data_IF_974305200333
#
_entry.id   IF_974305200333
#
_cell.length_a   1.000
_cell.length_b   1.000
_cell.length_c   1.000
_cell.angle_alpha   90.00
_cell.angle_beta   90.00
_cell.angle_gamma   90.00
#
_symmetry.space_group_name_H-M   'P 1'
#
loop_
_entity.id
_entity.type
_entity.pdbx_description
1 polymer ?
#
# COMPACT_ATOMS: atom_id res chain seq x y z
N UNK A 1 10.18 2.82 6.12
CA UNK A 1 11.19 2.91 5.71
C UNK A 1 12.12 1.84 6.64
N UNK A 2 12.59 0.84 6.52
CA UNK A 2 13.91 0.38 7.51
C UNK A 2 14.77 1.41 6.95
N UNK A 3 15.33 1.96 7.74
CA UNK A 3 16.97 2.37 7.80
C UNK A 3 17.71 1.40 7.64
N UNK A 4 18.41 1.19 6.22
CA UNK A 4 19.51 0.19 5.95
C UNK A 4 20.73 0.67 6.56
N UNK A 5 20.76 -0.09 7.66
CA UNK A 5 21.87 -0.07 8.84
C UNK A 5 22.96 -0.49 7.63
N UNK A 6 23.79 0.30 7.26
CA UNK A 6 25.34 -0.18 6.17
C UNK A 6 25.33 -2.14 6.25
N UNK A 7 23.95 -2.37 5.92
CA UNK A 7 24.46 -3.96 5.36
C UNK A 7 24.44 -4.25 3.98
N UNK A 8 24.92 -4.73 3.01
CA UNK A 8 25.04 -4.92 1.96
C UNK A 8 23.71 -5.60 1.51
N UNK A 9 22.75 -4.79 0.43
CA UNK A 9 21.45 -5.35 0.06
C UNK A 9 21.46 -6.42 -0.82
N UNK A 10 21.53 -8.04 -0.09
CA UNK A 10 21.03 -9.10 -1.14
C UNK A 10 19.62 -8.65 -1.61
N UNK A 11 19.62 -9.20 -2.90
CA UNK A 11 18.40 -9.28 -4.24
C UNK A 11 17.97 -10.46 -3.70
N UNK A 12 16.45 -10.96 -3.28
CA UNK A 12 16.13 -12.05 -3.42
C UNK A 12 16.09 -12.67 -4.88
N UNK A 13 16.23 -14.39 -4.89
CA UNK A 13 15.99 -14.92 -6.17
C UNK A 13 14.86 -14.08 -7.49
N UNK A 14 13.72 -14.71 -6.97
CA UNK A 14 13.12 -13.78 -7.33
C UNK A 14 12.96 -12.31 -7.82
N UNK A 15 13.60 -11.40 -6.99
CA UNK A 15 13.94 -10.24 -7.13
C UNK A 15 15.11 -10.17 -8.91
N UNK A 16 15.88 -11.13 -8.92
CA UNK A 16 16.88 -10.77 -10.09
C UNK A 16 16.19 -11.76 -10.97
N UNK A 17 15.08 -12.92 -11.06
CA UNK A 17 14.47 -13.15 -11.69
C UNK A 17 14.03 -12.12 -12.92
N UNK A 18 13.42 -10.82 -11.87
CA UNK A 18 12.46 -10.32 -12.41
C UNK A 18 13.53 -9.09 -12.95
N UNK A 19 14.36 -9.17 -12.61
CA UNK A 19 15.66 -7.99 -13.16
C UNK A 19 16.53 -8.72 -14.81
N UNK A 20 16.56 -9.60 -15.00
CA UNK A 20 17.00 -10.69 -16.05
C UNK A 20 15.61 -10.65 -16.73
N UNK A 21 14.39 -10.58 -16.61
CA UNK A 21 13.39 -10.67 -17.89
C UNK A 21 13.64 -9.22 -18.12
N UNK A 22 13.47 -7.83 -17.12
CA UNK A 22 13.51 -7.25 -17.94
C UNK A 22 14.51 -6.60 -18.95
N UNK A 23 15.73 -7.07 -18.43
CA UNK A 23 17.04 -7.40 -19.21
C UNK A 23 16.71 -7.47 -20.84
N UNK A 24 16.01 -8.84 -20.63
CA UNK A 24 16.00 -9.52 -21.67
C UNK A 24 14.90 -9.09 -22.71
N UNK A 25 14.07 -7.89 -21.95
CA UNK A 25 12.85 -7.29 -22.89
C UNK A 25 13.15 -6.49 -23.24
N UNK A 26 14.19 -5.09 -23.13
CA UNK A 26 14.84 -4.69 -23.54
C UNK A 26 16.16 -4.90 -24.83
N UNK A 27 16.57 -5.90 -24.62
CA UNK A 27 17.34 -6.70 -25.52
C UNK A 27 16.71 -6.86 -26.85
N UNK A 28 15.21 -7.60 -26.84
CA UNK A 28 14.21 -7.66 -27.83
C UNK A 28 13.74 -6.30 -28.05
N UNK A 29 14.24 -5.05 -27.62
CA UNK A 29 13.13 -4.01 -27.86
C UNK A 29 11.72 -3.86 -27.57
N UNK A 30 11.53 -4.58 -26.50
CA UNK A 30 10.06 -3.99 -25.80
C UNK A 30 10.38 -2.79 -24.85
N UNK A 31 9.48 -1.95 -24.61
CA UNK A 31 9.36 -0.52 -24.58
C UNK A 31 8.46 -0.13 -23.17
N UNK A 32 7.82 -1.27 -22.57
CA UNK A 32 6.88 -1.39 -21.55
C UNK A 32 6.79 -2.47 -21.36
N UNK A 33 6.23 -2.34 -19.75
CA UNK A 33 6.47 -3.57 -19.31
C UNK A 33 5.66 -3.48 -18.15
N UNK A 34 5.52 -4.31 -17.13
CA UNK A 34 4.93 -5.21 -16.19
C UNK A 34 5.55 -5.80 -15.22
N UNK A 35 5.31 -5.18 -13.97
CA UNK A 35 5.92 -6.17 -12.90
C UNK A 35 4.84 -6.28 -11.86
N UNK A 36 4.42 -7.57 -11.89
CA UNK A 36 3.07 -7.98 -11.23
C UNK A 36 3.84 -8.95 -9.85
N UNK A 37 4.26 -7.85 -9.14
CA UNK A 37 4.80 -8.64 -7.46
C UNK A 37 3.79 -8.47 -6.39
N UNK A 38 3.29 -9.08 -5.54
CA UNK A 38 2.49 -9.20 -4.58
C UNK A 38 3.01 -7.82 -3.35
N UNK A 39 1.84 -7.39 -2.86
CA UNK A 39 3.02 -6.01 -1.56
C UNK A 39 3.44 -6.90 -0.65
N UNK A 40 4.46 -6.42 -0.57
CA UNK A 40 5.60 -6.82 0.55
C UNK A 40 6.66 -7.54 -0.17
N UNK A 41 6.72 -7.79 -1.47
CA UNK A 41 7.59 -8.37 -1.33
C UNK A 41 8.91 -7.77 -2.58
N UNK A 42 9.19 -6.11 -2.42
CA UNK A 42 10.27 -5.43 -2.11
C UNK A 42 9.84 -5.44 -4.00
N UNK A 43 9.38 -5.03 -4.27
CA UNK A 43 8.68 -4.57 -5.87
C UNK A 43 9.36 -2.98 -6.17
N UNK A 44 9.42 -2.12 -5.37
CA UNK A 44 9.95 -0.95 -5.38
C UNK A 44 11.31 -0.87 -5.64
N UNK A 45 12.35 -2.18 -4.69
CA UNK A 45 13.42 -2.07 -4.82
C UNK A 45 14.03 -2.79 -6.03
N UNK A 46 13.06 -3.69 -6.61
CA UNK A 46 13.56 -4.45 -7.89
C UNK A 46 13.58 -3.22 -9.11
N UNK A 47 12.14 -2.42 -9.17
CA UNK A 47 12.10 -1.43 -10.10
C UNK A 47 13.20 -0.42 -10.09
N UNK A 48 13.81 0.09 -8.80
CA UNK A 48 14.99 1.03 -8.85
C UNK A 48 16.16 0.45 -8.84
N UNK A 49 16.59 -0.83 -8.87
CA UNK A 49 17.59 -1.43 -8.87
C UNK A 49 18.10 -1.54 -10.75
N UNK A 50 16.71 -1.95 -11.23
CA UNK A 50 16.67 -2.28 -12.57
C UNK A 50 17.23 -0.52 -13.56
N UNK A 51 16.40 0.39 -12.74
CA UNK A 51 16.50 1.61 -13.00
C UNK A 51 18.03 1.78 -13.08
N UNK A 52 18.33 1.66 -11.93
CA UNK A 52 19.88 2.12 -11.70
C UNK A 52 21.13 1.70 -12.92
N UNK A 53 20.63 0.25 -13.47
CA UNK A 53 21.54 -0.83 -14.42
C UNK A 53 21.51 0.30 -15.56
N UNK A 54 20.00 0.66 -15.96
CA UNK A 54 20.05 1.44 -17.43
C UNK A 54 21.00 2.75 -16.90
N UNK A 55 20.72 3.58 -15.89
CA UNK A 55 21.94 4.65 -15.69
C UNK A 55 21.30 6.01 -15.80
N UNK A 56 20.07 6.30 -17.09
CA UNK A 56 19.70 7.29 -17.26
C UNK A 56 18.81 8.11 -16.31
N UNK A 57 18.25 9.26 -16.57
CA UNK A 57 17.13 9.92 -15.60
C UNK A 57 15.92 9.57 -15.39
N UNK A 58 15.26 9.19 -14.30
CA UNK A 58 14.32 8.47 -13.94
C UNK A 58 12.81 9.03 -12.96
N UNK A 59 11.72 9.17 -14.28
CA UNK A 59 11.00 9.57 -13.53
C UNK A 59 10.02 8.79 -12.68
N UNK A 60 9.68 8.45 -11.12
CA UNK A 60 8.92 7.96 -10.68
C UNK A 60 7.64 8.77 -10.63
N UNK A 61 6.29 7.79 -10.53
CA UNK A 61 5.11 8.39 -10.12
C UNK A 61 4.19 8.11 -9.20
N UNK A 62 3.34 8.20 -8.69
CA UNK A 62 2.81 7.83 -7.72
C UNK A 62 1.69 8.57 -7.30
N UNK A 63 0.02 8.32 -6.80
CA UNK A 63 -0.94 9.17 -6.71
C UNK A 63 -1.15 9.63 -5.02
N UNK A 64 0.04 9.16 -4.23
CA UNK A 64 -0.42 8.99 -3.30
C UNK A 64 1.47 9.44 -2.27
N UNK A 65 1.43 10.67 -1.83
CA UNK A 65 2.31 10.91 -1.17
C UNK A 65 3.29 9.81 -0.15
N UNK A 66 2.68 9.17 0.41
CA UNK A 66 3.42 7.56 0.87
C UNK A 66 4.29 7.19 0.22
N UNK A 67 3.29 6.48 -0.75
CA UNK A 67 4.42 5.85 -2.18
C UNK A 67 5.12 7.03 -2.55
N UNK A 68 5.19 8.39 -2.93
CA UNK A 68 6.22 8.79 -3.65
C UNK A 68 7.46 9.08 -2.10
N UNK A 69 6.99 9.37 -1.01
CA UNK A 69 8.03 9.06 -0.24
C UNK A 69 9.08 8.02 0.14
N UNK A 70 8.06 6.58 0.02
CA UNK A 70 9.00 5.81 -0.27
C UNK A 70 10.05 5.41 -1.34
N UNK A 71 9.61 5.78 -2.20
CA UNK A 71 9.88 5.93 -3.45
C UNK A 71 11.70 6.56 -3.37
N UNK A 72 11.07 7.73 -2.81
CA UNK A 72 12.47 9.18 -2.72
C UNK A 72 13.51 8.30 -1.84
N UNK A 73 12.92 7.58 -0.40
CA UNK A 73 13.88 7.08 0.29
C UNK A 73 15.05 5.81 0.08
N UNK A 74 13.82 4.96 -0.74
CA UNK A 74 14.43 4.16 -1.47
C UNK A 74 15.18 4.01 -2.70
N UNK A 75 15.33 5.21 -3.79
CA UNK A 75 16.42 5.49 -4.07
C UNK A 75 17.44 6.24 -3.98
N UNK A 76 17.54 7.11 -2.47
CA UNK A 76 18.47 7.99 -2.11
C UNK A 76 19.05 6.59 -1.50
N UNK A 77 18.83 5.77 -0.73
CA UNK A 77 19.34 4.40 -0.29
C UNK A 77 20.15 3.55 -1.45
N UNK A 78 19.56 3.16 -2.63
CA UNK A 78 20.02 2.00 -3.08
C UNK A 78 21.20 2.64 -4.29
N UNK A 79 20.97 4.16 -4.59
CA UNK A 79 21.46 4.81 -5.60
C UNK A 79 22.31 6.36 -5.31
N UNK A 80 22.69 5.88 -4.07
CA UNK A 80 23.43 7.38 -3.55
C UNK A 80 24.23 8.08 -4.44
N UNK A 81 25.11 7.92 -5.39
CA UNK A 81 25.55 8.61 -6.30
C UNK A 81 25.27 9.34 -7.48
N UNK A 82 23.48 9.79 -7.14
CA UNK A 82 23.01 10.61 -8.17
C UNK A 82 21.77 11.31 -7.32
N UNK A 83 21.22 12.54 -7.92
CA UNK A 83 20.26 13.16 -7.38
C UNK A 83 19.08 13.05 -7.21
N UNK A 84 18.22 12.93 -6.29
CA UNK A 84 17.13 12.46 -5.87
C UNK A 84 15.93 13.50 -5.38
N UNK A 85 15.07 13.74 -6.51
CA UNK A 85 14.19 14.93 -5.37
C UNK A 85 12.76 14.56 -6.07
N UNK A 86 11.90 15.30 -5.15
CA UNK A 86 10.46 15.39 -5.17
C UNK A 86 9.37 16.10 -6.02
N UNK A 87 8.66 16.01 -6.66
CA UNK A 87 7.72 17.06 -7.24
C UNK A 87 6.67 16.60 -7.10
N UNK A 88 5.94 17.55 -5.95
CA UNK A 88 4.65 17.26 -5.63
C UNK A 88 4.12 19.06 -4.57
N UNK A 89 3.39 19.42 -4.85
CA UNK A 89 2.88 20.55 -3.73
C UNK A 89 3.72 21.98 -4.65
N UNK A 90 4.35 22.45 -3.04
CA UNK A 90 5.15 23.31 -3.46
C UNK A 90 6.82 23.05 -4.13
N UNK A 91 7.06 21.78 -4.09
CA UNK A 91 8.44 21.26 -4.13
C UNK A 91 8.54 20.59 -5.53
N UNK A 92 9.31 21.27 -6.15
CA UNK A 92 9.54 21.13 -7.58
C UNK A 92 10.57 21.04 -8.16
N UNK A 93 11.45 19.82 -8.11
CA UNK A 93 12.94 19.52 -8.38
C UNK A 93 13.17 18.57 -9.49
N UNK A 94 12.76 19.71 -10.47
CA UNK A 94 12.86 18.63 -12.34
C UNK A 94 13.96 18.65 -12.91
N UNK A 95 15.48 19.12 -12.05
CA UNK A 95 16.79 18.55 -12.57
C UNK A 95 17.38 17.53 -11.68
N UNK A 96 16.89 17.23 -11.17
CA UNK A 96 17.44 15.74 -9.63
C UNK A 96 17.51 14.50 -11.19
N UNK A 97 18.31 13.75 -10.90
CA UNK A 97 18.87 12.96 -12.19
C UNK A 97 17.08 11.98 -11.69
N UNK A 98 17.28 11.58 -10.86
CA UNK A 98 15.84 10.67 -9.81
C UNK A 98 14.90 11.82 -9.34
N UNK A 99 13.23 11.97 -10.22
CA UNK A 99 12.38 12.45 -9.39
C UNK A 99 11.22 11.70 -9.46
N UNK A 100 10.86 11.79 -7.52
CA UNK A 100 9.53 11.10 -7.09
C UNK A 100 8.61 12.02 -7.27
N UNK A 101 7.54 11.94 -8.29
CA UNK A 101 6.91 12.77 -8.16
C UNK A 101 5.08 11.95 -7.87
N UNK A 102 4.31 13.37 -7.41
CA UNK A 102 2.85 12.72 -7.23
C UNK A 102 2.39 12.76 -8.76
N UNK A 103 1.73 12.07 -9.33
CA UNK A 103 1.11 11.83 -10.55
C UNK A 103 -0.24 13.16 -10.86
N UNK A 104 -0.70 13.25 -9.92
CA UNK A 104 -1.46 14.70 -10.08
C UNK A 104 -0.55 16.14 -10.32
N UNK A 105 0.48 16.37 -9.49
CA UNK A 105 1.67 17.27 -9.81
C UNK A 105 1.77 17.49 -11.06
N UNK A 106 2.39 16.09 -11.37
CA UNK A 106 3.36 16.12 -12.93
C UNK A 106 2.34 16.63 -14.12
N UNK A 107 0.90 15.92 -13.97
CA UNK A 107 -0.22 16.00 -15.04
C UNK A 107 -0.46 17.17 -15.30
N UNK A 108 -0.46 18.35 -13.92
CA UNK A 108 -0.45 19.89 -13.94
C UNK A 108 0.35 20.66 -14.47
N UNK A 109 1.56 20.07 -14.57
CA UNK A 109 3.05 20.62 -14.71
C UNK A 109 4.22 20.30 -15.94
N UNK A 110 3.22 19.30 -16.98
CA UNK A 110 3.50 18.89 -17.87
C UNK A 110 4.68 19.83 -18.80
N UNK A 111 4.82 21.09 -18.90
CA UNK A 111 5.31 22.10 -19.26
C UNK A 111 6.09 22.66 -18.73
N UNK A 112 6.69 22.13 -17.41
CA UNK A 112 8.12 22.29 -17.19
C UNK A 112 8.96 21.39 -17.45
N UNK A 113 8.59 20.54 -18.07
CA UNK A 113 9.13 19.32 -18.67
C UNK A 113 9.34 19.10 -19.95
N UNK A 114 10.65 18.88 -20.60
CA UNK A 114 10.53 18.35 -22.04
C UNK A 114 10.30 17.05 -21.92
N UNK A 115 9.61 16.44 -23.63
CA UNK A 115 9.11 15.05 -23.29
C UNK A 115 10.13 14.39 -23.70
N UNK A 116 11.50 14.40 -23.56
CA UNK A 116 12.89 13.40 -23.74
C UNK A 116 13.40 13.92 -22.45
N UNK A 117 12.63 14.62 -21.10
CA UNK A 117 13.89 14.35 -19.83
C UNK A 117 14.07 13.05 -19.38
N UNK A 118 12.91 12.08 -19.38
CA UNK A 118 13.39 10.60 -18.66
C UNK A 118 13.45 9.45 -19.78
N UNK A 119 14.57 8.82 -19.16
CA UNK A 119 14.84 7.79 -20.08
C UNK A 119 13.72 6.63 -19.92
N UNK A 120 13.95 6.67 -18.19
CA UNK A 120 12.73 5.41 -17.70
C UNK A 120 11.75 6.34 -16.86
N UNK A 121 10.38 5.71 -16.70
CA UNK A 121 9.60 6.34 -15.87
C UNK A 121 8.82 4.58 -15.50
N UNK A 122 8.88 4.96 -13.84
CA UNK A 122 8.26 4.11 -13.54
C UNK A 122 6.55 4.48 -12.66
N UNK A 123 5.70 3.68 -13.32
CA UNK A 123 3.99 3.96 -12.30
C UNK A 123 4.29 3.23 -11.39
N UNK A 124 3.75 3.56 -10.53
CA UNK A 124 3.47 2.82 -9.36
C UNK A 124 2.05 2.75 -9.40
N UNK A 125 1.49 1.04 -8.80
CA UNK A 125 0.07 0.97 -8.78
C UNK A 125 -0.66 0.82 -9.96
N UNK A 126 0.15 0.48 -10.96
CA UNK A 126 0.01 0.89 -12.30
C UNK A 126 -1.49 0.02 -12.77
N UNK A 127 -2.57 0.18 -12.13
CA UNK A 127 -3.64 -0.62 -12.04
C UNK A 127 -4.69 0.61 -12.19
N UNK A 128 -3.99 1.99 -11.26
CA UNK A 128 -4.75 3.17 -11.82
C UNK A 128 -4.10 3.88 -13.25
N UNK A 129 -3.13 3.30 -13.82
CA UNK A 129 -2.84 3.77 -15.56
C UNK A 129 -4.01 4.19 -16.65
N UNK A 130 -5.09 3.75 -16.23
CA UNK A 130 -6.24 3.88 -17.38
C UNK A 130 -6.99 5.34 -17.15
N UNK A 131 -6.58 5.86 -15.57
CA UNK A 131 -7.26 7.18 -15.34
C UNK A 131 -6.77 8.14 -16.24
N UNK A 132 -7.46 9.10 -16.50
CA UNK A 132 -7.06 10.42 -17.91
C UNK A 132 -5.85 10.67 -17.07
N UNK A 133 -5.45 11.17 -15.55
CA UNK A 133 -4.48 11.56 -15.46
C UNK A 133 -2.95 11.28 -15.68
N UNK A 134 -2.98 9.78 -15.24
CA UNK A 134 -2.28 8.38 -16.41
C UNK A 134 -2.01 8.65 -17.41
N UNK A 135 -3.20 8.56 -18.35
CA UNK A 135 -2.90 8.53 -19.46
C UNK A 135 -2.50 10.06 -20.30
N UNK A 136 -2.27 10.94 -19.67
CA UNK A 136 -1.82 12.08 -19.95
C UNK A 136 -0.40 12.53 -19.71
N UNK A 137 -0.26 11.92 -18.63
CA UNK A 137 1.24 11.64 -18.23
C UNK A 137 2.49 10.74 -19.51
N UNK A 138 1.56 9.80 -19.62
CA UNK A 138 1.73 8.76 -20.34
C UNK A 138 2.12 8.86 -22.29
N UNK A 139 0.93 10.30 -22.37
CA UNK A 139 0.65 10.97 -24.07
C UNK A 139 1.60 12.03 -23.68
N UNK A 140 1.94 11.84 -23.25
CA UNK A 140 3.23 13.71 -22.82
C UNK A 140 5.06 13.52 -23.21
N UNK A 141 5.43 12.47 -22.59
CA UNK A 141 6.76 11.78 -22.23
C UNK A 141 7.10 10.56 -23.59
N UNK A 142 8.16 10.47 -23.74
CA UNK A 142 8.88 9.39 -24.59
C UNK A 142 10.43 9.23 -23.97
N UNK A 143 9.82 8.16 -22.87
CA UNK A 143 11.12 7.48 -22.32
C UNK A 143 11.41 6.15 -23.01
N UNK A 144 12.74 5.88 -23.03
CA UNK A 144 13.30 5.05 -23.77
C UNK A 144 12.51 3.04 -22.98
N UNK A 145 11.78 3.39 -21.95
CA UNK A 145 11.34 2.23 -20.99
C UNK A 145 10.49 2.79 -19.99
N UNK A 146 9.10 2.00 -20.12
CA UNK A 146 8.24 2.46 -19.21
C UNK A 146 8.06 0.93 -18.26
N UNK A 147 7.66 0.89 -16.70
CA UNK A 147 7.83 -0.19 -16.04
C UNK A 147 6.55 -0.23 -14.83
N UNK A 148 5.68 -0.60 -15.35
CA UNK A 148 4.45 -0.43 -14.22
C UNK A 148 4.73 -1.75 -13.23
N UNK A 149 4.02 -0.65 -12.17
CA UNK A 149 4.25 -1.93 -10.99
C UNK A 149 3.03 -2.16 -10.08
N UNK A 150 2.65 -3.47 -9.62
CA UNK A 150 1.18 -3.75 -9.14
C UNK A 150 1.38 -5.11 -8.59
N UNK A 151 0.50 -4.93 -7.51
CA UNK A 151 -0.10 -6.29 -6.80
C UNK A 151 -1.11 -7.10 -7.23
N UNK A 152 -1.91 -6.28 -8.16
CA UNK A 152 -3.25 -6.88 -8.14
C UNK A 152 -3.69 -6.59 -10.19
N UNK A 153 -2.93 -6.87 -10.97
CA UNK A 153 -3.24 -6.52 -12.49
C UNK A 153 -4.46 -6.62 -13.26
N UNK A 154 -5.13 -7.19 -12.24
CA UNK A 154 -6.82 -7.14 -12.94
C UNK A 154 -7.73 -6.38 -11.63
N UNK A 155 -8.45 -4.97 -12.37
CA UNK A 155 -9.11 -4.33 -11.46
C UNK A 155 -10.75 -4.90 -11.46
N UNK A 156 -11.06 -4.92 -10.52
CA UNK A 156 -13.05 -4.79 -10.42
C UNK A 156 -13.80 -3.79 -11.32
N UNK A 157 -12.71 -2.70 -11.98
CA UNK A 157 -13.19 -1.40 -12.81
C UNK A 157 -13.05 -1.61 -14.54
N UNK A 158 -13.03 -3.32 -14.82
CA UNK A 158 -13.35 -3.33 -16.11
C UNK A 158 -11.76 -3.13 -17.03
N UNK A 159 -10.50 -2.17 -16.40
CA UNK A 159 -9.66 -1.60 -16.56
C UNK A 159 -8.51 -2.76 -17.27
N UNK A 160 -8.29 -3.15 -18.10
CA UNK A 160 -7.10 -4.24 -18.42
C UNK A 160 -5.85 -3.58 -18.55
N UNK A 161 -5.03 -3.63 -17.25
CA UNK A 161 -3.42 -2.91 -17.39
C UNK A 161 -2.66 -3.73 -18.63
N UNK A 162 -3.28 -5.19 -18.75
CA UNK A 162 -2.42 -5.49 -19.67
C UNK A 162 -2.59 -5.44 -21.04
N UNK A 163 -3.82 -4.40 -21.13
CA UNK A 163 -3.58 -3.74 -22.53
C UNK A 163 -2.52 -2.44 -23.04
N UNK A 164 -2.39 -1.81 -21.20
CA UNK A 164 -1.66 -0.71 -21.65
C UNK A 164 0.22 -1.26 -21.09
N UNK A 165 0.35 -2.26 -20.69
CA UNK A 165 1.43 -2.52 -20.65
C UNK A 165 2.01 -3.46 -21.11
N UNK A 166 1.28 -4.20 -21.85
CA UNK A 166 1.47 -5.53 -23.42
C UNK A 166 2.53 -6.68 -22.87
N UNK A 167 3.53 -6.35 -21.87
CA UNK A 167 4.30 -7.54 -21.53
C UNK A 167 4.08 -7.19 -19.94
N UNK A 168 4.33 -8.69 -19.19
CA UNK A 168 4.58 -8.65 -17.84
C UNK A 168 5.72 -9.34 -17.76
N UNK A 169 6.74 -8.77 -17.03
CA UNK A 169 8.43 -9.32 -17.13
C UNK A 169 8.30 -10.38 -16.09
N UNK A 170 7.70 -10.35 -14.68
CA UNK A 170 7.52 -10.91 -13.86
C UNK A 170 6.58 -11.00 -12.96
N UNK A 171 6.08 -12.47 -12.21
CA UNK A 171 4.65 -12.31 -11.94
C UNK A 171 4.91 -13.38 -10.80
N UNK A 172 4.95 -13.11 -9.29
CA UNK A 172 4.98 -13.00 -8.10
C UNK A 172 3.43 -12.85 -7.28
N UNK A 173 2.96 -13.49 -7.37
CA UNK A 173 1.48 -13.72 -6.74
C UNK A 173 1.56 -14.07 -5.02
N UNK A 174 0.49 -13.48 -4.28
CA UNK A 174 0.55 -13.88 -2.71
C UNK A 174 0.90 -15.56 -2.36
N UNK A 175 0.01 -16.24 -3.02
CA UNK A 175 0.40 -17.38 -2.90
C UNK A 175 1.46 -18.27 -3.20
N UNK A 176 2.42 -17.92 -3.85
CA UNK A 176 3.06 -18.15 -4.69
C UNK A 176 4.94 -17.61 -4.06
N UNK A 177 4.15 -16.32 -3.10
CA UNK A 177 5.28 -15.43 -2.38
C UNK A 177 5.52 -16.26 -1.07
N UNK A 178 4.13 -16.98 -0.33
CA UNK A 178 4.21 -18.01 0.36
C UNK A 178 4.76 -19.19 0.54
N UNK A 179 4.96 -19.24 -0.45
CA UNK A 179 5.59 -21.05 -0.60
C UNK A 179 7.17 -20.94 -0.84
N UNK A 180 7.57 -19.66 -1.74
CA UNK A 180 8.82 -19.68 -1.44
C UNK A 180 9.48 -18.80 -0.41
N UNK A 181 8.12 -18.65 0.94
CA UNK A 181 9.17 -18.30 1.96
C UNK A 181 8.91 -16.76 1.74
N UNK A 182 8.92 -15.70 1.00
CA UNK A 182 8.98 -14.37 0.74
C UNK A 182 8.18 -13.91 1.46
N UNK A 183 6.99 -14.13 1.89
CA UNK A 183 6.09 -13.92 2.82
C UNK A 183 5.48 -14.58 4.00
N UNK A 184 5.20 -14.16 5.10
CA UNK A 184 4.64 -14.76 6.10
C UNK A 184 3.37 -16.09 5.66
N UNK A 185 2.83 -16.85 6.24
CA UNK A 185 1.28 -17.69 5.92
C UNK A 185 0.12 -16.77 6.80
N UNK A 186 -0.64 -16.80 6.82
CA UNK A 186 -2.02 -16.23 7.35
C UNK A 186 -3.11 -17.56 7.87
N UNK A 187 -3.44 -16.89 8.68
CA UNK A 187 -4.15 -17.79 9.87
C UNK A 187 -5.31 -17.07 9.97
N UNK A 188 -6.41 -17.26 9.02
CA UNK A 188 -7.88 -16.43 9.28
C UNK A 188 -8.79 -17.15 9.99
N UNK A 189 -8.96 -16.22 11.07
CA UNK A 189 -10.59 -16.36 12.22
C UNK A 189 -11.92 -15.84 11.88
N UNK A 190 -12.84 -16.41 11.44
CA UNK A 190 -14.27 -15.77 11.28
C UNK A 190 -14.76 -15.29 12.19
N UNK A 191 -15.27 -14.18 12.89
CA UNK A 191 -15.95 -14.12 14.03
C UNK A 191 -16.98 -13.68 13.59
N UNK A 192 -18.65 -14.49 13.86
CA UNK A 192 -19.73 -13.95 13.25
C UNK A 192 -20.42 -13.02 14.32
N UNK A 193 -20.59 -12.26 14.21
CA UNK A 193 -21.11 -10.84 14.95
C UNK A 193 -22.43 -10.80 15.46
N UNK A 194 -23.17 -11.81 14.47
CA UNK A 194 -24.41 -12.24 14.63
C UNK A 194 -25.71 -10.65 14.52
N UNK A 195 -25.04 -9.75 13.94
CA UNK A 195 -25.73 -8.51 13.69
C UNK A 195 -26.11 -8.02 12.43
N UNK A 196 -26.95 -7.47 12.36
CA UNK A 196 -27.34 -7.06 10.94
C UNK A 196 -27.17 -5.51 10.37
N UNK A 197 -25.79 -5.69 9.91
CA UNK A 197 -25.65 -4.16 9.02
C UNK A 197 -26.00 -3.47 7.86
N UNK A 198 -26.66 -4.06 7.32
CA UNK A 198 -27.53 -3.53 5.86
C UNK A 198 -28.05 -2.19 6.06
N UNK A 199 -28.77 -2.02 7.29
CA UNK A 199 -29.28 -0.50 7.15
C UNK A 199 -28.44 0.73 7.68
N UNK A 200 -26.76 -0.02 8.16
CA UNK A 200 -25.56 0.93 8.35
C UNK A 200 -24.85 1.40 7.37
N UNK A 201 -24.71 2.63 6.92
CA UNK A 201 -24.17 3.06 5.41
C UNK A 201 -21.91 3.62 6.41
N UNK A 202 -21.54 2.83 6.09
CA UNK A 202 -20.11 3.24 6.19
C UNK A 202 -19.67 3.86 4.87
N UNK A 203 -19.21 5.05 5.00
CA UNK A 203 -18.40 5.69 3.56
C UNK A 203 -17.10 6.27 4.41
N UNK A 204 -16.52 6.84 3.61
CA UNK A 204 -14.99 6.96 3.77
C UNK A 204 -15.01 8.37 5.06
N UNK A 205 -16.16 8.89 4.78
CA UNK A 205 -16.07 10.43 5.70
C UNK A 205 -16.52 10.22 6.55
N UNK A 206 -18.22 9.54 7.16
CA UNK A 206 -18.96 9.34 8.01
C UNK A 206 -19.84 8.25 7.92
N UNK A 207 -20.74 7.66 8.45
CA UNK A 207 -21.79 7.14 8.79
C UNK A 207 -23.07 7.92 9.38
N UNK A 208 -24.00 7.77 9.24
CA UNK A 208 -25.02 8.28 9.98
C UNK A 208 -25.76 7.60 10.89
N UNK A 209 -25.64 8.30 11.35
CA UNK A 209 -26.13 7.27 12.91
C UNK A 209 -27.52 7.56 14.38
N UNK A 210 -28.24 8.57 13.00
CA UNK A 210 -29.56 9.18 13.59
C UNK A 210 -30.90 7.82 14.31
N UNK A 211 -30.65 6.82 13.78
CA UNK A 211 -31.54 5.71 13.93
C UNK A 211 -31.34 4.82 15.40
N UNK A 212 -32.22 5.29 16.37
CA UNK A 212 -31.64 4.84 17.38
C UNK A 212 -30.92 3.01 17.68
N UNK A 213 -31.66 1.96 16.46
CA UNK A 213 -31.69 0.72 16.44
C UNK A 213 -30.14 0.56 15.49
N UNK A 214 -29.92 1.38 14.68
CA UNK A 214 -28.67 1.72 14.22
C UNK A 214 -27.39 1.46 14.86
N UNK A 215 -27.55 2.16 15.82
CA UNK A 215 -26.59 3.20 16.53
C UNK A 215 -26.51 2.03 17.64
N UNK A 216 -27.56 1.69 18.00
CA UNK A 216 -27.70 0.35 18.83
C UNK A 216 -26.31 -0.52 18.12
N UNK A 217 -26.75 -1.29 17.08
CA UNK A 217 -26.14 -2.47 16.56
C UNK A 217 -24.47 -2.08 16.15
N UNK A 218 -24.09 -0.58 15.67
CA UNK A 218 -22.80 -0.15 15.66
C UNK A 218 -21.88 -0.67 16.91
N UNK A 219 -23.01 -0.05 18.28
CA UNK A 219 -22.12 0.34 19.07
C UNK A 219 -21.14 -1.16 19.72
N UNK A 220 -22.75 -1.84 19.77
CA UNK A 220 -22.47 -3.94 19.93
C UNK A 220 -21.30 -4.42 19.05
N UNK A 221 -20.87 -4.09 17.56
CA UNK A 221 -20.39 -4.42 16.89
C UNK A 221 -19.00 -4.00 17.13
N UNK A 222 -19.21 -2.52 17.49
CA UNK A 222 -17.40 -2.35 18.27
C UNK A 222 -17.00 -2.67 19.36
N UNK A 223 -17.93 -3.32 20.30
CA UNK A 223 -17.65 -3.87 21.58
C UNK A 223 -17.30 -5.12 21.24
N UNK A 224 -17.36 -6.02 20.22
CA UNK A 224 -17.16 -7.58 19.80
C UNK A 224 -16.17 -7.24 19.08
N UNK A 225 -15.30 -5.90 18.38
CA UNK A 225 -14.21 -5.89 17.77
C UNK A 225 -12.94 -6.02 19.17
N UNK A 226 -13.54 -4.90 20.31
CA UNK A 226 -12.80 -5.07 21.65
C UNK A 226 -12.93 -5.71 22.16
N UNK A 227 -13.65 -6.89 22.27
CA UNK A 227 -13.78 -7.70 23.33
C UNK A 227 -12.76 -8.97 22.51
N UNK A 228 -13.51 -9.15 21.17
CA UNK A 228 -12.21 -10.41 20.74
C UNK A 228 -10.65 -10.07 20.83
N UNK A 229 -10.10 -9.35 20.82
CA UNK A 229 -8.97 -8.53 20.70
C UNK A 229 -8.62 -9.15 22.17
N UNK A 230 -9.39 -7.96 23.47
CA UNK A 230 -8.82 -8.77 24.67
C UNK A 230 -8.42 -10.32 24.97
N UNK A 231 -9.72 -10.94 24.37
CA UNK A 231 -9.51 -12.22 24.56
C UNK A 231 -8.44 -13.13 23.73
N UNK A 232 -8.31 -13.06 22.79
CA UNK A 232 -7.53 -13.49 21.76
C UNK A 232 -6.39 -12.85 21.32
N UNK A 233 -6.09 -11.49 21.24
CA UNK A 233 -5.34 -11.28 20.51
C UNK A 233 -4.05 -11.01 21.82
N UNK A 234 -4.14 -10.02 22.84
CA UNK A 234 -3.12 -9.86 23.99
C UNK A 234 -1.95 -9.25 23.44
N UNK A 235 -2.31 -8.11 23.40
CA UNK A 235 -0.79 -7.26 23.66
C UNK A 235 0.10 -7.25 21.99
N UNK A 236 -0.42 -8.37 21.23
CA UNK A 236 0.27 -8.02 19.62
C UNK A 236 -0.35 -7.06 18.95
N UNK A 237 0.68 -6.29 18.15
CA UNK A 237 0.30 -5.48 17.24
C UNK A 237 -0.34 -5.64 16.25
N UNK A 238 -1.77 -4.88 16.32
CA UNK A 238 -2.69 -4.88 15.59
C UNK A 238 -3.47 -3.83 14.66
N UNK A 239 -3.72 -4.22 13.76
CA UNK A 239 -4.27 -2.73 12.62
C UNK A 239 -5.69 -3.49 12.43
N UNK A 240 -6.81 -2.24 13.12
CA UNK A 240 -8.05 -2.50 12.39
C UNK A 240 -8.63 -1.44 11.52
N UNK A 241 -9.09 -2.06 10.49
CA UNK A 241 -9.35 -1.97 9.38
C UNK A 241 -10.70 -1.35 9.26
N UNK A 242 -10.84 -0.03 9.35
CA UNK A 242 -12.69 0.52 9.71
C UNK A 242 -13.07 1.45 8.50
N UNK A 243 -14.43 1.17 8.57
CA UNK A 243 -15.20 1.98 7.13
C UNK A 243 -15.21 3.47 6.82
N UNK A 244 -14.98 4.50 7.75
CA UNK A 244 -14.79 5.61 7.85
C UNK A 244 -13.71 6.25 9.10
N UNK A 245 -13.80 7.49 9.33
CA UNK A 245 -12.94 8.21 9.72
C UNK A 245 -13.38 8.21 11.45
N UNK A 246 -14.63 8.10 11.59
CA UNK A 246 -15.78 8.27 12.51
C UNK A 246 -15.69 7.24 13.20
N UNK A 247 -15.86 5.41 12.73
CA UNK A 247 -15.46 4.52 13.06
C UNK A 247 -14.35 3.78 13.88
N UNK A 248 -13.33 4.35 13.02
CA UNK A 248 -12.14 4.31 13.75
C UNK A 248 -11.33 5.03 14.67
N UNK A 249 -11.96 6.26 15.09
CA UNK A 249 -12.15 6.98 16.27
C UNK A 249 -13.05 6.78 17.24
N UNK A 250 -14.02 5.75 16.98
CA UNK A 250 -14.71 5.66 17.96
C UNK A 250 -14.20 3.93 18.40
N UNK A 251 -13.51 3.25 17.65
CA UNK A 251 -13.40 1.74 18.00
C UNK A 251 -11.83 1.86 18.96
N UNK A 252 -11.21 3.10 18.11
CA UNK A 252 -9.84 3.54 19.37
C UNK A 252 -10.02 4.05 20.39
N UNK A 253 -11.08 4.61 20.84
CA UNK A 253 -11.37 5.03 21.91
C UNK A 253 -12.08 3.84 22.98
N UNK A 254 -12.62 2.96 22.13
CA UNK A 254 -13.50 1.97 23.06
C UNK A 254 -12.13 0.92 23.74
N UNK A 255 -11.14 1.22 22.73
CA UNK A 255 -9.39 0.28 22.96
C UNK A 255 -9.40 1.24 24.40
N UNK A 256 -9.02 2.19 24.32
CA UNK A 256 -8.59 3.04 25.18
C UNK A 256 -9.41 3.39 26.45
N UNK A 257 -10.58 2.89 26.64
CA UNK A 257 -11.66 2.64 27.90
C UNK A 257 -11.21 1.34 27.95
N UNK A 258 -10.97 0.62 27.39
CA UNK A 258 -10.33 -0.79 28.14
C UNK A 258 -8.69 -0.81 28.47
N UNK A 259 -7.86 -0.06 28.51
CA UNK A 259 -6.56 0.54 28.91
C UNK A 259 -5.86 0.00 28.12
N UNK A 260 -5.87 -0.29 26.84
CA UNK A 260 -4.90 -0.31 25.59
C UNK A 260 -4.77 0.79 24.90
N UNK A 261 -3.36 0.59 24.83
CA UNK A 261 -2.90 1.80 23.99
C UNK A 261 -3.40 2.05 22.37
N UNK A 262 -4.24 2.24 22.03
CA UNK A 262 -4.54 2.93 20.34
C UNK A 262 -5.13 4.15 20.11
N UNK A 263 -4.79 4.31 18.71
CA UNK A 263 -4.68 5.50 17.89
C UNK A 263 -5.57 5.56 16.69
N UNK A 264 -6.37 6.33 16.19
CA UNK A 264 -7.00 6.01 15.04
C UNK A 264 -6.19 7.39 13.78
N UNK A 265 -5.68 6.47 12.78
CA UNK A 265 -5.04 7.26 11.40
C UNK A 265 -6.03 7.32 10.43
N UNK A 266 -5.88 8.33 9.40
CA UNK A 266 -6.52 8.28 8.49
C UNK A 266 -5.70 9.12 7.30
N UNK A 267 -6.09 8.88 6.01
CA UNK A 267 -5.84 9.83 4.85
C UNK A 267 -5.81 11.09 4.79
N UNK A 268 -6.85 11.61 5.99
CA UNK A 268 -7.38 13.08 6.21
C UNK A 268 -6.46 13.75 6.97
N UNK A 269 -5.69 13.22 7.39
CA UNK A 269 -4.71 13.47 9.36
C UNK A 269 -3.84 14.67 8.12
N UNK A 270 -2.79 15.22 8.79
CA UNK A 270 -1.44 15.98 8.61
C UNK A 270 -0.43 14.68 8.83
N UNK A 271 0.47 14.41 7.25
CA UNK A 271 1.01 13.75 7.23
C UNK A 271 2.22 13.38 8.82
N UNK A 272 2.44 15.13 9.26
CA UNK A 272 3.60 14.58 10.56
C UNK A 272 2.79 14.11 11.89
N UNK A 273 1.67 14.15 11.77
CA UNK A 273 0.83 13.28 12.58
C UNK A 273 0.63 11.97 12.50
N UNK A 274 0.64 11.53 11.57
CA UNK A 274 0.43 10.44 10.99
C UNK A 274 1.57 9.67 11.27
N UNK A 275 2.62 10.17 10.62
CA UNK A 275 3.21 9.32 10.38
C UNK A 275 4.36 9.18 11.99
N UNK A 276 4.10 10.07 12.94
CA UNK A 276 4.31 9.95 14.59
C UNK A 276 3.63 8.89 14.58
N UNK A 277 2.51 8.75 14.74
CA UNK A 277 1.80 7.26 15.18
C UNK A 277 2.13 6.14 14.57
N UNK A 278 2.37 6.30 13.51
CA UNK A 278 2.96 5.06 12.49
C UNK A 278 3.82 4.35 12.85
N UNK A 279 5.17 5.81 14.03
CA UNK A 279 6.25 5.20 14.39
C UNK A 279 6.09 4.45 15.62
N UNK A 280 5.34 5.11 16.55
CA UNK A 280 4.99 4.59 17.72
C UNK A 280 4.16 2.94 18.15
N UNK A 281 3.24 2.99 16.91
CA UNK A 281 3.21 1.38 16.58
C UNK A 281 3.77 0.72 16.08
N UNK A 282 5.21 1.21 15.32
CA UNK A 282 5.86 0.26 14.65
C UNK A 282 7.12 -0.13 15.87
N UNK A 283 7.34 0.77 16.88
CA UNK A 283 8.28 0.55 18.10
C UNK A 283 7.43 -0.23 19.58
N UNK A 284 6.50 -0.50 19.49
CA UNK A 284 5.55 -0.87 20.10
C UNK A 284 4.44 0.16 21.39
N UNK A 285 4.97 1.62 21.07
CA UNK A 285 4.14 2.33 22.34
C UNK A 285 3.01 2.43 21.96
N UNK A 286 2.40 2.15 20.92
CA UNK A 286 1.12 1.87 20.34
C UNK A 286 0.54 0.25 19.74
N UNK A 287 -0.58 -0.06 20.48
CA UNK A 287 -0.49 -1.91 20.44
C UNK A 287 -1.74 -1.43 19.48
N UNK A 288 -2.14 -0.83 19.08
CA UNK A 288 -3.61 -0.96 18.24
C UNK A 288 -4.48 0.05 17.43
N UNK A 289 -3.62 0.11 15.73
CA UNK A 289 -3.53 1.06 14.98
C UNK A 289 -4.98 0.68 14.26
N UNK A 290 -6.38 1.71 14.44
CA UNK A 290 -7.62 1.92 13.82
C UNK A 290 -7.17 2.58 12.80
N UNK A 291 -7.55 1.96 11.19
CA UNK A 291 -6.80 2.80 10.17
C UNK A 291 -8.26 3.38 9.36
N UNK A 292 -8.37 4.33 8.85
CA UNK A 292 -9.26 4.27 7.46
C UNK A 292 -8.65 5.08 6.58
N UNK A 293 -8.76 4.56 4.92
CA UNK A 293 -8.36 5.10 3.62
C UNK A 293 -7.02 5.33 3.81
N UNK A 294 -6.03 5.21 4.95
CA UNK A 294 -5.15 5.31 5.31
C UNK A 294 -3.99 4.54 4.18
N UNK A 295 -4.49 3.06 4.56
CA UNK A 295 -3.54 1.76 3.89
C UNK A 295 -4.26 1.31 2.72
N UNK A 296 -4.85 1.87 1.99
CA UNK A 296 -4.90 1.47 0.71
C UNK A 296 -3.67 1.17 -0.10
N UNK A 297 -2.84 2.28 0.29
CA UNK A 297 -1.32 2.13 -0.69
C UNK A 297 -0.51 2.98 0.15
N UNK A 298 0.53 2.34 -0.40
CA UNK A 298 2.17 3.08 0.37
C UNK A 298 2.29 3.03 2.05
N UNK A 299 1.48 2.51 2.83
CA UNK A 299 1.64 2.24 4.18
C UNK A 299 2.64 0.84 4.16
N UNK A 300 3.82 0.58 5.10
CA UNK A 300 4.82 -0.51 5.52
C UNK A 300 4.98 -0.37 6.78
N UNK A 301 4.47 -1.99 7.82
CA UNK A 301 4.78 -2.10 8.84
C UNK A 301 4.56 -3.47 9.15
N UNK A 302 5.76 -3.94 9.10
CA UNK A 302 6.14 -5.47 8.87
C UNK A 302 6.16 -6.22 10.10
N UNK A 303 6.11 -4.88 10.70
CA UNK A 303 5.69 -5.36 13.11
C UNK A 303 4.31 -5.54 13.03
N UNK A 304 3.60 -5.82 12.25
CA UNK A 304 1.70 -5.91 12.17
C UNK A 304 1.94 -7.26 12.68
N UNK A 305 1.17 -8.01 14.06
CA UNK A 305 0.98 -9.24 13.96
C UNK A 305 -0.32 -9.95 13.62
N UNK A 306 -1.12 -8.76 13.55
CA UNK A 306 -2.68 -9.65 13.63
C UNK A 306 -3.49 -8.04 12.75
N UNK A 307 -4.26 -8.44 11.92
CA UNK A 307 -5.13 -7.80 11.02
C UNK A 307 -6.93 -8.06 11.43
N UNK A 308 -7.45 -6.55 12.16
CA UNK A 308 -8.69 -7.07 12.65
C UNK A 308 -9.45 -6.38 10.89
N UNK A 309 -10.24 -7.33 10.42
CA UNK A 309 -11.18 -6.49 9.10
C UNK A 309 -12.21 -6.25 9.72
N UNK A 310 -12.32 -5.10 10.32
CA UNK A 310 -14.08 -4.40 10.87
C UNK A 310 -14.70 -4.05 10.03
N UNK A 311 -14.18 -3.27 8.82
CA UNK A 311 -15.32 -3.02 7.84
C UNK A 311 -16.17 -3.97 7.29
N UNK A 312 -17.46 -3.68 7.89
CA UNK A 312 -18.52 -4.63 7.15
C UNK A 312 -18.68 -5.35 5.73
N UNK A 313 -17.92 -4.37 4.50
CA UNK A 313 -17.62 -4.87 3.35
C UNK A 313 -16.34 -4.44 2.82
N UNK A 314 -15.73 -5.29 2.25
CA UNK A 314 -14.68 -4.96 1.87
C UNK A 314 -14.70 -5.64 0.36
N UNK A 315 -14.11 -5.12 -0.63
CA UNK A 315 -13.92 -5.70 -1.79
C UNK A 315 -12.52 -6.48 -1.71
N UNK A 316 -12.81 -7.50 -2.89
CA UNK A 316 -11.77 -8.35 -2.95
C UNK A 316 -9.89 -7.80 -3.15
N UNK A 317 -9.87 -6.84 -3.99
CA UNK A 317 -8.76 -6.45 -4.16
C UNK A 317 -8.25 -5.02 -2.90
N UNK A 318 -9.17 -4.96 -2.30
CA UNK A 318 -8.86 -3.82 -0.90
C UNK A 318 -8.63 -5.11 0.42
N UNK A 319 -8.81 -5.59 0.32
CA UNK A 319 -9.06 -7.16 1.17
C UNK A 319 -7.45 -8.08 0.30
N UNK A 320 -7.07 -8.19 -0.19
CA UNK A 320 -5.56 -8.59 -0.60
C UNK A 320 -4.96 -7.61 -0.63
N UNK A 321 -4.80 -6.63 -1.05
CA UNK A 321 -3.28 -4.85 -0.93
C UNK A 321 -3.44 -5.43 1.35
N UNK A 322 -4.30 -5.26 2.11
CA UNK A 322 -4.08 -4.76 3.10
C UNK A 322 -3.51 -6.25 3.71
N UNK A 323 -4.12 -7.55 3.21
CA UNK A 323 -3.70 -9.20 3.66
C UNK A 323 -2.03 -8.74 3.36
N UNK A 324 -1.42 -8.56 1.98
CA UNK A 324 -0.31 -8.18 1.86
C UNK A 324 1.07 -7.57 2.27
N UNK A 325 -0.19 -6.79 3.21
CA UNK A 325 0.96 -5.56 4.01
C UNK A 325 1.01 -6.35 5.03
N UNK A 326 0.31 -7.24 5.64
CA UNK A 326 0.64 -7.78 6.89
C UNK A 326 1.37 -8.50 7.01
N UNK A 327 1.22 -9.46 5.42
CA UNK A 327 2.34 -10.57 5.14
C UNK A 327 3.75 -10.68 5.11
N UNK A 328 4.04 -9.45 5.43
CA UNK A 328 5.82 -8.79 5.40
C UNK A 328 6.53 -9.87 6.37
N UNK A 329 7.77 -10.55 5.87
CA UNK A 329 8.50 -11.40 6.90
C UNK A 329 9.32 -10.00 7.76
N UNK A 330 9.16 -10.50 9.37
CA UNK A 330 9.96 -9.77 9.99
C UNK A 330 9.93 -10.53 11.43
N UNK A 331 11.36 -9.85 12.02
CA UNK A 331 11.61 -11.02 13.65
C UNK A 331 10.54 -11.27 14.34
N UNK A 332 10.39 -12.86 14.50
CA UNK A 332 9.56 -13.22 15.55
C UNK A 332 8.60 -13.43 14.98
N UNK A 333 7.80 -13.14 13.70
CA UNK A 333 6.85 -13.78 13.09
C UNK A 333 6.80 -14.32 12.14
N UNK A 334 6.18 -15.46 12.32
CA UNK A 334 5.97 -16.73 11.53
C UNK A 334 4.82 -16.67 10.61
N UNK A 335 3.97 -15.78 11.13
CA UNK A 335 2.78 -16.06 10.54
C UNK A 335 1.65 -14.62 10.95
N UNK A 336 0.92 -13.99 9.91
CA UNK A 336 -0.17 -13.91 10.09
C UNK A 336 -1.31 -13.72 10.50
N UNK A 337 -2.35 -13.53 11.68
CA UNK A 337 -3.31 -13.32 12.35
C UNK A 337 -4.43 -12.41 11.50
N UNK A 338 -5.53 -12.90 10.87
CA UNK A 338 -6.99 -12.33 10.46
C UNK A 338 -7.61 -12.58 11.24
N UNK A 339 -9.01 -11.59 11.63
CA UNK A 339 -9.38 -11.63 12.27
C UNK A 339 -10.67 -11.07 11.46
N UNK A 340 -11.47 -11.76 10.83
CA UNK A 340 -12.62 -11.47 9.68
C UNK A 340 -13.87 -11.35 10.55
N UNK A 341 -14.50 -10.22 10.40
CA UNK A 341 -16.00 -9.72 11.44
C UNK A 341 -16.91 -10.10 10.30
N UNK A 342 -17.50 -11.38 10.29
CA UNK A 342 -18.67 -11.56 9.86
C UNK A 342 -19.96 -10.86 9.87
N UNK A 343 -20.81 -10.12 10.01
CA UNK A 343 -22.25 -9.82 10.00
C UNK A 343 -23.18 -10.48 9.10
N UNK A 344 -24.24 -10.37 9.98
CA UNK A 344 -26.02 -11.42 9.33
C UNK A 344 -26.29 -10.57 7.78
N UNK A 345 -26.03 -10.70 6.50
CA UNK A 345 -26.36 -10.84 5.65
C UNK A 345 -28.23 -10.44 5.67
N UNK A 346 -29.32 -9.50 5.91
CA UNK A 346 -30.58 -9.46 4.90
C UNK A 346 -31.03 -10.18 4.18
N UNK A 347 -31.60 -11.06 4.26
CA UNK A 347 -32.32 -11.89 3.75
C UNK A 347 -33.55 -11.04 2.63
#
# INVERSE_FOLDING_TARGET
GQAFSGEKLELREYQREALDSLSEMRAKKETIALLYHATGTGKTVTAVMDAKCCGGRVLFVAHTMELVNQAFATFESLWNDVSVGKFADSIKNIESHVVCGSIQSVALNLDMFKDDDFDYIIIDEAHHASADTYQKVLAYFKPKFILGLTATPERADDTNILEIFKNTAHKLDIQTAVEIGALVPVRCIRIHTNIDMTKVRFNSVQYNIRDLDVKICVTERNKLIVDAWLEYVKNRRTVVFCASVKHAEQVAQLFKDAGVSAVAVSGSMKTSERNEQLAKFANGDVKVLCACDLLNEGWDCPQTEVLFMARPTMSKVLYTQQLGRGMRIAENKDHLMVFDFVDNASQ
#
